data_IF_614878773494
#
_entry.id   IF_614878773494
#
_cell.length_a   1.000
_cell.length_b   1.000
_cell.length_c   1.000
_cell.angle_alpha   90.00
_cell.angle_beta   90.00
_cell.angle_gamma   90.00
#
_symmetry.space_group_name_H-M   'P 1'
#
loop_
_entity.id
_entity.type
_entity.pdbx_description
1 polymer ?
#
# COMPACT_ATOMS: atom_id res chain seq x y z
N UNK A 1 0.23 17.43 -21.43
CA UNK A 1 1.16 16.40 -20.42
C UNK A 1 0.45 15.43 -19.52
N UNK A 2 0.85 13.84 -19.78
CA UNK A 2 0.39 13.19 -18.76
C UNK A 2 0.70 13.03 -17.21
N UNK A 3 -0.09 13.07 -16.36
CA UNK A 3 -0.12 12.84 -15.01
C UNK A 3 0.26 11.09 -14.79
N UNK A 4 1.68 10.96 -14.45
CA UNK A 4 2.22 9.62 -13.53
C UNK A 4 1.26 9.22 -12.83
N UNK A 5 0.79 8.01 -12.91
CA UNK A 5 0.46 7.64 -11.33
C UNK A 5 1.22 7.04 -10.40
N UNK A 6 0.95 7.27 -9.65
CA UNK A 6 1.96 6.56 -8.44
C UNK A 6 0.97 5.61 -7.74
N UNK A 7 2.05 4.35 -7.51
CA UNK A 7 1.66 3.32 -6.74
C UNK A 7 2.08 2.76 -5.56
N UNK A 8 1.17 2.96 -4.94
CA UNK A 8 1.67 2.70 -3.08
C UNK A 8 1.00 2.04 -2.62
N UNK A 9 2.05 0.82 -1.84
CA UNK A 9 1.97 -0.53 -1.09
C UNK A 9 2.04 0.31 0.50
N UNK A 10 1.24 -0.60 1.37
CA UNK A 10 0.89 -0.29 2.21
C UNK A 10 0.93 -1.98 3.52
N UNK A 11 2.14 -1.93 3.60
CA UNK A 11 2.16 -2.63 4.87
C UNK A 11 1.14 -2.46 6.18
N UNK A 12 0.16 -2.71 6.72
CA UNK A 12 -0.51 -2.58 7.70
C UNK A 12 -0.58 -3.56 9.03
N UNK A 13 0.37 -2.93 9.96
CA UNK A 13 -0.37 -3.35 11.46
C UNK A 13 -0.91 -2.91 12.14
N UNK A 14 -1.35 -3.84 13.13
CA UNK A 14 -2.12 -3.07 14.24
C UNK A 14 -1.85 -1.64 14.87
N UNK A 15 -0.97 -1.11 15.25
CA UNK A 15 0.01 0.05 15.56
C UNK A 15 -0.13 0.98 14.12
N UNK A 16 0.62 0.55 13.45
CA UNK A 16 1.21 1.29 12.67
C UNK A 16 1.52 1.13 11.31
N UNK A 17 1.52 2.01 10.41
CA UNK A 17 1.75 1.25 8.51
C UNK A 17 2.99 1.90 8.18
N UNK A 18 3.38 0.91 7.63
CA UNK A 18 4.28 1.02 6.63
C UNK A 18 3.93 1.20 4.77
N UNK A 19 4.33 2.36 4.63
CA UNK A 19 4.30 2.81 3.47
C UNK A 19 5.79 3.04 2.14
N UNK A 20 5.23 2.38 0.46
CA UNK A 20 6.10 2.75 0.14
C UNK A 20 5.45 3.17 -1.29
N UNK A 21 6.33 4.09 -2.20
CA UNK A 21 5.66 3.63 -4.01
C UNK A 21 6.65 2.77 -4.66
N UNK A 22 6.09 2.40 -5.79
CA UNK A 22 6.58 1.55 -6.26
C UNK A 22 8.03 1.93 -7.59
N UNK A 23 8.31 3.41 -6.97
CA UNK A 23 9.41 4.09 -7.64
C UNK A 23 10.51 4.05 -6.55
N UNK A 24 10.14 4.03 -5.32
CA UNK A 24 11.38 3.99 -4.05
C UNK A 24 10.83 4.41 -2.84
N UNK A 25 10.90 5.45 -2.86
CA UNK A 25 11.30 6.52 -1.67
C UNK A 25 10.04 7.75 -1.71
N UNK A 26 9.14 8.46 -2.68
CA UNK A 26 8.67 9.24 -2.45
C UNK A 26 7.44 9.54 -1.33
N UNK A 27 7.19 8.64 -0.71
CA UNK A 27 6.11 8.22 -0.05
C UNK A 27 6.32 7.21 0.93
N UNK A 28 7.66 7.00 1.19
CA UNK A 28 8.35 5.80 1.97
C UNK A 28 8.74 6.40 3.24
N UNK A 29 7.75 5.57 4.68
CA UNK A 29 7.64 5.88 5.48
C UNK A 29 6.92 4.65 6.54
N UNK A 30 7.17 5.37 7.88
CA UNK A 30 6.05 4.82 8.92
C UNK A 30 5.01 5.49 9.78
N UNK A 31 4.02 5.32 9.86
CA UNK A 31 2.93 6.30 10.60
C UNK A 31 2.11 5.58 11.41
N UNK A 32 1.72 5.87 12.26
CA UNK A 32 0.46 5.19 12.57
C UNK A 32 -0.86 5.25 12.52
N UNK A 33 -1.45 3.58 12.84
CA UNK A 33 -2.47 3.41 12.08
C UNK A 33 -3.67 3.99 12.78
N UNK A 34 -4.01 5.82 12.85
CA UNK A 34 -4.91 6.48 13.32
C UNK A 34 -5.53 7.01 12.05
N UNK A 35 -7.12 7.53 12.30
CA UNK A 35 -7.47 8.74 11.58
C UNK A 35 -6.28 9.56 11.11
N UNK A 36 -5.94 10.56 12.18
CA UNK A 36 -5.49 11.57 11.88
C UNK A 36 -4.37 11.82 11.29
N UNK A 37 -3.49 10.74 11.47
CA UNK A 37 -1.83 10.35 10.73
C UNK A 37 -2.34 10.33 9.33
N UNK A 38 -3.27 9.28 9.18
CA UNK A 38 -3.62 8.72 8.13
C UNK A 38 -4.57 9.75 7.36
N UNK A 39 -5.20 10.60 7.44
CA UNK A 39 -5.26 11.88 7.08
C UNK A 39 -4.27 12.92 6.34
N UNK A 40 -3.61 13.23 7.43
CA UNK A 40 -2.40 13.74 7.13
C UNK A 40 -1.45 13.28 5.99
N UNK A 41 -1.27 12.28 6.11
CA UNK A 41 -0.51 11.20 4.86
C UNK A 41 -1.36 11.49 3.58
N UNK A 42 -2.30 11.24 3.84
CA UNK A 42 -2.99 11.16 2.15
C UNK A 42 -2.75 12.93 1.68
N UNK A 43 -2.96 13.79 2.70
CA UNK A 43 -3.16 15.08 2.08
C UNK A 43 -1.86 15.38 1.22
N UNK A 44 -0.59 14.58 1.82
CA UNK A 44 0.61 14.87 1.01
C UNK A 44 1.10 14.51 -0.52
N UNK A 45 0.01 13.31 -0.37
CA UNK A 45 0.16 12.09 -1.76
C UNK A 45 -0.05 12.95 -3.12
N UNK A 46 1.10 12.69 -4.11
CA UNK A 46 0.09 13.07 -5.53
C UNK A 46 -1.39 12.55 -5.66
N UNK A 47 -2.23 13.77 -6.47
CA UNK A 47 -3.18 13.57 -6.56
C UNK A 47 -3.78 12.21 -7.55
N UNK A 48 -3.04 11.52 -8.37
CA UNK A 48 -2.67 10.14 -8.74
C UNK A 48 -2.32 8.98 -8.32
N UNK A 49 -2.81 9.26 -7.26
CA UNK A 49 -1.92 8.05 -6.14
C UNK A 49 -3.10 6.82 -6.24
N UNK A 50 -2.26 5.40 -6.34
CA UNK A 50 -3.45 4.83 -6.38
C UNK A 50 -2.51 3.60 -5.39
N UNK A 51 -3.42 3.35 -4.08
CA UNK A 51 -3.14 2.75 -2.84
C UNK A 51 -3.82 1.52 -2.71
N UNK A 52 -3.03 0.43 -2.30
CA UNK A 52 -2.90 -1.21 -2.31
C UNK A 52 -2.32 -1.30 -0.77
N UNK A 53 -3.25 -2.03 -0.15
CA UNK A 53 -2.73 -3.04 0.95
C UNK A 53 -3.23 -4.34 0.97
N UNK A 54 -2.94 -5.07 1.97
CA UNK A 54 -2.84 -6.75 2.17
C UNK A 54 -3.92 -6.82 2.95
N UNK A 55 -4.77 -7.46 2.76
CA UNK A 55 -6.19 -7.66 3.91
C UNK A 55 -5.49 -8.49 5.25
N UNK A 56 -5.33 -7.78 5.98
CA UNK A 56 -4.72 -7.86 7.54
C UNK A 56 -5.79 -8.05 8.44
N UNK A 57 -6.59 -9.01 9.58
CA UNK A 57 -7.33 -9.07 10.29
C UNK A 57 -8.50 -7.49 10.57
N UNK A 58 -8.66 -7.11 9.80
CA UNK A 58 -9.39 -5.98 9.81
C UNK A 58 -8.99 -4.88 9.71
N UNK A 59 -7.29 -4.61 10.36
CA UNK A 59 -6.78 -3.46 10.73
C UNK A 59 -6.56 -2.55 9.39
N UNK A 60 -7.02 -2.86 8.15
CA UNK A 60 -6.09 -2.65 6.82
C UNK A 60 -7.83 -1.62 6.51
N UNK A 61 -8.89 -1.49 7.55
CA UNK A 61 -10.58 -1.04 7.17
C UNK A 61 -10.00 0.20 7.46
N UNK A 62 -9.83 0.95 8.38
CA UNK A 62 -9.75 2.32 8.44
C UNK A 62 -8.95 3.40 7.48
N UNK A 63 -7.54 2.48 6.95
CA UNK A 63 -6.90 3.14 5.58
C UNK A 63 -7.55 3.22 4.37
N UNK A 64 -8.26 1.93 4.25
CA UNK A 64 -9.06 1.79 2.97
C UNK A 64 -10.42 2.28 2.94
N UNK A 65 -10.87 3.04 4.00
CA UNK A 65 -12.27 3.48 4.03
C UNK A 65 -11.87 5.07 4.28
N UNK A 66 -10.85 5.23 4.90
CA UNK A 66 -10.21 6.84 5.20
C UNK A 66 -10.02 7.01 3.66
N UNK A 67 -9.38 6.06 3.09
CA UNK A 67 -8.75 6.89 1.63
C UNK A 67 -9.49 7.23 0.54
N UNK A 68 -10.84 6.12 0.33
CA UNK A 68 -11.83 5.83 -0.60
C UNK A 68 -12.43 7.11 0.06
N UNK A 69 -12.76 8.08 0.23
CA UNK A 69 -13.95 8.52 1.40
C UNK A 69 -12.69 9.92 0.86
N UNK A 70 -11.66 9.99 0.82
CA UNK A 70 -11.32 11.48 0.09
C UNK A 70 -10.75 11.10 -1.33
N UNK A 71 -11.38 10.46 -2.24
CA UNK A 71 -11.30 9.90 -3.67
C UNK A 71 -10.35 9.56 -4.38
N UNK A 72 -9.46 8.36 -3.67
CA UNK A 72 -8.20 7.96 -4.11
C UNK A 72 -8.69 6.60 -4.21
N UNK A 73 -8.01 5.61 -5.66
CA UNK A 73 -8.53 4.78 -5.71
C UNK A 73 -7.50 3.79 -4.60
N UNK A 74 -8.31 2.76 -4.43
CA UNK A 74 -7.80 1.86 -3.39
C UNK A 74 -7.88 0.02 -3.78
N UNK A 75 -6.92 -0.27 -3.39
CA UNK A 75 -6.83 -1.98 -3.79
C UNK A 75 -7.11 -2.54 -2.17
N UNK A 76 -7.66 -3.12 -2.04
CA UNK A 76 -7.22 -4.41 -0.71
C UNK A 76 -7.08 -5.79 -1.31
N UNK A 77 -5.64 -6.30 -1.53
CA UNK A 77 -5.39 -7.31 -2.14
C UNK A 77 -5.85 -8.73 -0.90
N UNK A 78 -5.69 -10.02 -2.01
CA UNK A 78 -5.84 -11.37 -1.40
C UNK A 78 -4.23 -11.49 -0.93
N UNK A 79 -3.98 -11.83 0.23
CA UNK A 79 -2.53 -12.11 0.58
C UNK A 79 -2.03 -13.32 -0.35
N UNK A 80 -2.88 -14.27 -0.37
CA UNK A 80 -2.47 -15.62 -1.52
C UNK A 80 -1.65 -14.95 -2.57
N UNK A 81 -2.60 -14.09 -3.35
CA UNK A 81 -1.70 -13.69 -4.38
C UNK A 81 -0.88 -12.88 -4.68
N UNK A 82 -0.29 -11.99 -3.37
CA UNK A 82 0.69 -11.04 -2.93
C UNK A 82 1.95 -12.20 -2.82
N UNK A 83 1.75 -12.78 -1.80
CA UNK A 83 2.55 -13.85 -1.74
C UNK A 83 3.15 -15.09 -2.40
N UNK A 84 2.60 -15.46 -3.41
CA UNK A 84 3.02 -15.78 -4.56
C UNK A 84 3.72 -15.10 -5.75
N UNK A 85 3.31 -14.14 -5.53
CA UNK A 85 4.28 -12.36 -6.58
C UNK A 85 5.67 -12.77 -5.94
N UNK A 86 5.48 -12.50 -4.82
CA UNK A 86 7.16 -12.64 -3.95
C UNK A 86 7.77 -13.85 -3.92
N UNK A 87 7.29 -14.68 -3.44
CA UNK A 87 8.19 -15.92 -3.91
C UNK A 87 8.64 -15.83 -5.44
N UNK A 88 7.79 -15.37 -6.48
CA UNK A 88 8.33 -15.13 -8.21
C UNK A 88 9.73 -14.62 -8.12
N UNK A 89 9.38 -13.33 -7.23
CA UNK A 89 10.70 -12.77 -7.48
C UNK A 89 11.88 -13.22 -6.50
N UNK A 90 12.12 -14.34 -5.81
CA UNK A 90 12.97 -14.85 -4.80
C UNK A 90 13.11 -14.57 -3.72
N UNK A 91 11.76 -14.23 -2.75
CA UNK A 91 11.40 -13.62 -1.76
C UNK A 91 11.15 -14.62 -0.36
N UNK A 92 12.23 -15.67 -0.85
CA UNK A 92 11.17 -16.83 -0.01
C UNK A 92 11.79 -17.04 0.89
N UNK A 93 11.09 -17.81 1.91
CA UNK A 93 11.79 -18.28 3.21
C UNK A 93 12.33 -17.30 4.14
N UNK A 94 11.98 -16.32 4.08
CA UNK A 94 12.83 -14.85 5.10
C UNK A 94 11.60 -14.85 5.83
N UNK A 95 10.54 -14.18 5.77
CA UNK A 95 9.45 -13.73 6.37
C UNK A 95 8.60 -14.10 5.36
N UNK A 96 7.07 -14.24 6.29
CA UNK A 96 5.84 -14.26 5.80
C UNK A 96 4.83 -13.19 5.68
N UNK A 97 5.78 -11.96 5.86
CA UNK A 97 5.49 -10.78 6.20
C UNK A 97 5.78 -9.91 4.51
N UNK A 98 5.02 -9.45 3.72
CA UNK A 98 5.31 -8.92 2.19
C UNK A 98 5.27 -7.24 3.01
N UNK A 99 6.60 -6.69 2.38
CA UNK A 99 6.65 -4.94 3.06
C UNK A 99 6.30 -4.53 1.94
N UNK A 100 5.96 -3.30 2.27
CA UNK A 100 5.02 -2.20 1.45
C UNK A 100 5.58 -2.17 0.07
N UNK A 101 6.93 -1.66 -0.24
CA UNK A 101 7.26 -1.97 -1.86
C UNK A 101 7.32 -3.51 -2.59
N UNK A 102 7.15 -4.19 -2.05
CA UNK A 102 6.39 -5.46 -2.94
C UNK A 102 4.99 -5.31 -3.03
N UNK A 103 4.52 -4.58 -2.21
CA UNK A 103 2.83 -4.74 -2.85
C UNK A 103 2.37 -3.64 -3.63
N UNK A 104 3.13 -2.61 -3.77
CA UNK A 104 3.28 -1.20 -4.55
C UNK A 104 3.82 -2.02 -5.85
N UNK A 105 4.87 -2.91 -6.27
CA UNK A 105 5.03 -3.50 -7.20
C UNK A 105 4.41 -3.81 -8.05
N UNK A 106 3.67 -5.18 -7.09
CA UNK A 106 2.08 -5.72 -7.28
C UNK A 106 1.10 -5.01 -8.03
N UNK A 107 0.92 -4.43 -7.54
CA UNK A 107 -0.17 -3.23 -7.55
C UNK A 107 -0.03 -2.27 -8.98
N UNK A 108 1.23 -1.93 -9.54
CA UNK A 108 1.62 -1.55 -11.09
C UNK A 108 1.47 -2.61 -11.80
N UNK A 109 1.67 -4.28 -11.65
CA UNK A 109 1.70 -5.08 -12.45
C UNK A 109 0.01 -5.38 -12.49
N UNK A 110 -1.08 -5.34 -11.64
CA UNK A 110 -2.19 -5.25 -12.19
C UNK A 110 -2.95 -4.90 -12.33
N UNK A 111 -2.66 -3.35 -12.09
CA UNK A 111 -3.44 -1.96 -12.77
C UNK A 111 -3.04 -2.03 -14.16
N UNK A 112 -3.81 -2.17 -15.10
CA UNK A 112 -3.68 -2.05 -16.45
C UNK A 112 -5.22 -1.34 -16.89
#
# INVERSE_FOLDING_TARGET
MQTSVVFIGVDVGKFELQVAGSDGDIVAGVLPNNRSSIVGWLKRLPAASVIAMEATGGYQELLARTACERGFEVYVLNPTHVHHYAISLGNRGKTDRLDAAVIAQYLSLIHI
#
